data_IF_601002144432
#
_entry.id   IF_601002144432
#
_cell.length_a   1.000
_cell.length_b   1.000
_cell.length_c   1.000
_cell.angle_alpha   90.00
_cell.angle_beta   90.00
_cell.angle_gamma   90.00
#
_symmetry.space_group_name_H-M   'P 1'
#
loop_
_entity.id
_entity.type
_entity.pdbx_description
1 polymer ?
#
# COMPACT_ATOMS: atom_id res chain seq x y z
N UNK A 1 95.94 10.34 -35.76
CA UNK A 1 96.35 8.52 -35.98
C UNK A 1 95.20 7.82 -34.87
N UNK A 2 94.46 7.17 -35.31
CA UNK A 2 93.03 6.55 -35.00
C UNK A 2 93.64 5.49 -33.78
N UNK A 3 93.02 5.36 -32.69
CA UNK A 3 93.12 4.35 -31.80
C UNK A 3 91.60 3.92 -30.99
N UNK A 4 91.26 3.05 -30.46
CA UNK A 4 89.50 2.74 -30.27
C UNK A 4 88.75 3.07 -28.92
N UNK A 5 87.39 3.52 -29.56
CA UNK A 5 86.13 3.58 -28.55
C UNK A 5 85.87 2.17 -28.10
N UNK A 6 86.85 2.42 -26.99
CA UNK A 6 86.28 1.08 -25.88
C UNK A 6 84.72 1.31 -25.28
N UNK A 7 83.71 0.85 -25.24
CA UNK A 7 82.18 0.69 -24.67
C UNK A 7 82.50 0.19 -23.18
N UNK A 8 81.92 0.97 -22.25
CA UNK A 8 82.36 -0.03 -20.88
C UNK A 8 81.40 -0.73 -20.71
N UNK A 9 81.25 -2.11 -20.08
CA UNK A 9 80.89 -2.65 -19.65
C UNK A 9 78.94 -2.41 -18.55
N UNK A 10 77.62 -2.99 -19.48
CA UNK A 10 76.69 -2.96 -18.57
C UNK A 10 76.63 -4.14 -17.61
N UNK A 11 76.60 -3.45 -16.18
CA UNK A 11 76.57 -4.34 -15.30
C UNK A 11 74.96 -4.71 -15.33
N UNK A 12 74.01 -6.12 -14.88
CA UNK A 12 72.73 -5.92 -14.56
C UNK A 12 72.50 -5.61 -13.17
N UNK A 13 71.42 -4.54 -13.14
CA UNK A 13 71.22 -3.66 -11.56
C UNK A 13 70.43 -4.74 -10.86
N UNK A 14 70.29 -4.89 -9.84
CA UNK A 14 70.06 -6.16 -8.54
C UNK A 14 68.38 -5.97 -8.81
N UNK A 15 67.09 -6.82 -8.40
CA UNK A 15 66.21 -6.56 -8.93
C UNK A 15 65.48 -6.02 -7.88
N UNK A 16 66.29 -5.43 -6.13
CA UNK A 16 65.56 -4.80 -5.10
C UNK A 16 65.78 -3.25 -5.76
N UNK A 17 66.31 -2.81 -6.91
CA UNK A 17 66.83 -1.26 -6.95
C UNK A 17 65.80 -1.26 -8.28
N UNK A 18 64.81 -1.77 -8.52
CA UNK A 18 63.95 -1.35 -9.72
C UNK A 18 63.64 -0.32 -9.81
N UNK A 19 63.05 0.65 -10.24
CA UNK A 19 62.55 1.56 -10.31
C UNK A 19 60.96 0.97 -10.69
N UNK A 20 59.60 0.76 -9.58
CA UNK A 20 58.70 0.65 -9.81
C UNK A 20 57.74 1.60 -10.49
N UNK A 21 57.37 1.61 -11.52
CA UNK A 21 56.65 2.50 -13.07
C UNK A 21 55.42 1.93 -12.59
N UNK A 22 54.72 3.13 -11.68
CA UNK A 22 53.46 3.13 -11.58
C UNK A 22 52.47 3.94 -12.42
N UNK A 23 51.79 3.11 -13.60
CA UNK A 23 50.86 4.42 -14.44
C UNK A 23 49.88 4.65 -13.59
N UNK A 24 49.86 5.69 -13.11
CA UNK A 24 48.87 6.63 -12.30
C UNK A 24 47.48 7.19 -13.94
N UNK A 25 46.77 6.61 -14.54
CA UNK A 25 45.96 6.52 -15.29
C UNK A 25 45.33 7.67 -14.68
N UNK A 26 45.73 9.33 -15.01
CA UNK A 26 45.11 10.69 -15.13
C UNK A 26 44.39 10.76 -16.40
N UNK A 27 43.28 11.44 -16.29
CA UNK A 27 42.23 11.84 -17.35
C UNK A 27 42.80 12.81 -17.78
N UNK A 28 42.74 13.31 -18.68
CA UNK A 28 42.96 14.48 -19.88
C UNK A 28 42.65 16.15 -19.04
N UNK A 29 43.52 16.91 -18.43
CA UNK A 29 44.00 18.33 -18.22
C UNK A 29 45.29 18.83 -18.35
N UNK A 30 45.98 19.01 -18.99
CA UNK A 30 47.69 19.42 -18.24
C UNK A 30 47.71 20.05 -19.69
N UNK A 31 47.15 21.30 -20.29
CA UNK A 31 47.54 22.77 -20.39
C UNK A 31 47.58 23.43 -19.65
N UNK A 32 48.59 23.78 -19.41
CA UNK A 32 48.94 25.08 -18.04
C UNK A 32 49.42 25.20 -17.05
N UNK A 33 50.44 23.98 -16.76
CA UNK A 33 51.34 24.13 -15.60
C UNK A 33 52.89 24.56 -16.17
N UNK A 34 53.06 25.71 -16.32
CA UNK A 34 54.40 25.78 -16.28
C UNK A 34 55.74 25.15 -14.52
N UNK A 35 56.57 24.39 -15.40
CA UNK A 35 57.20 23.85 -14.42
C UNK A 35 57.96 24.81 -13.73
N UNK A 36 58.17 25.12 -12.25
CA UNK A 36 59.46 25.16 -12.44
C UNK A 36 60.36 24.34 -11.47
N UNK A 37 61.89 24.43 -12.20
CA UNK A 37 62.72 23.77 -11.34
C UNK A 37 63.61 24.02 -10.12
N UNK A 38 63.59 23.90 -9.12
CA UNK A 38 63.91 24.32 -8.02
C UNK A 38 65.70 23.36 -8.26
N UNK A 39 66.54 24.27 -8.59
CA UNK A 39 67.88 23.78 -8.48
C UNK A 39 68.36 23.84 -7.02
N UNK A 40 68.56 22.72 -6.93
CA UNK A 40 69.32 22.53 -5.34
C UNK A 40 70.74 22.58 -5.62
N UNK A 41 71.13 23.86 -4.89
CA UNK A 41 72.43 24.01 -4.81
C UNK A 41 73.31 22.89 -3.95
N UNK A 42 74.19 22.39 -4.44
CA UNK A 42 74.91 21.22 -4.16
C UNK A 42 75.21 21.65 -2.62
N UNK A 43 75.00 21.81 -1.27
CA UNK A 43 76.01 21.97 -0.10
C UNK A 43 75.98 20.90 0.81
N UNK A 44 77.14 20.08 0.44
CA UNK A 44 77.83 18.61 1.87
C UNK A 44 77.38 19.29 3.13
N UNK A 45 76.76 18.14 4.44
CA UNK A 45 76.80 18.56 5.42
C UNK A 45 77.67 18.48 6.09
N UNK A 46 78.01 19.55 6.83
CA UNK A 46 79.06 19.74 7.99
C UNK A 46 78.44 19.36 9.30
N UNK A 47 78.98 18.58 10.38
CA UNK A 47 78.70 18.40 11.23
C UNK A 47 79.18 19.26 12.00
N UNK A 48 77.69 19.97 12.84
CA UNK A 48 78.49 20.47 14.36
C UNK A 48 77.55 20.90 15.50
N UNK A 49 77.57 19.61 16.59
CA UNK A 49 77.17 20.56 17.51
C UNK A 49 76.03 21.33 17.98
N UNK A 50 74.36 20.09 18.51
CA UNK A 50 73.48 21.06 19.51
C UNK A 50 74.27 21.15 20.27
N UNK A 51 73.90 22.97 20.28
CA UNK A 51 74.52 23.64 22.13
C UNK A 51 73.27 24.71 22.04
N UNK A 52 72.59 24.39 22.87
CA UNK A 52 71.28 25.01 23.56
C UNK A 52 71.01 26.39 23.23
N UNK A 53 70.66 27.36 22.08
CA UNK A 53 70.05 28.90 21.75
C UNK A 53 67.95 28.53 21.84
N UNK A 54 67.37 27.96 22.50
CA UNK A 54 65.93 27.79 22.15
C UNK A 54 65.65 29.24 23.36
N UNK A 55 66.35 30.42 23.76
CA UNK A 55 66.50 32.13 24.38
C UNK A 55 66.16 32.68 23.03
N UNK A 56 66.71 32.38 21.98
CA UNK A 56 66.90 33.41 20.80
C UNK A 56 65.70 33.50 19.77
N UNK A 57 64.87 32.36 19.84
CA UNK A 57 64.00 32.17 18.81
C UNK A 57 62.32 33.04 19.80
N UNK A 58 62.50 32.95 20.99
CA UNK A 58 61.24 34.00 21.26
C UNK A 58 61.71 34.78 21.11
N UNK A 59 62.66 35.60 21.46
CA UNK A 59 63.23 37.06 21.05
C UNK A 59 62.82 37.30 19.85
N UNK A 60 63.31 36.40 18.79
CA UNK A 60 63.14 36.66 17.51
C UNK A 60 61.55 36.76 17.07
N UNK A 61 60.64 36.39 17.82
CA UNK A 61 59.15 36.54 17.49
C UNK A 61 58.29 37.52 17.62
N UNK A 62 59.43 38.19 18.88
CA UNK A 62 58.75 39.21 19.89
C UNK A 62 59.27 40.05 18.62
N UNK A 63 60.57 40.39 18.32
CA UNK A 63 61.50 41.38 17.68
C UNK A 63 60.26 41.35 16.26
N UNK A 64 60.16 40.16 15.55
CA UNK A 64 59.19 40.11 14.36
C UNK A 64 57.58 40.35 14.59
N UNK A 65 57.14 40.33 15.16
CA UNK A 65 55.63 40.52 16.16
C UNK A 65 55.49 42.53 16.17
N UNK A 66 56.52 42.68 16.72
CA UNK A 66 56.97 44.34 17.28
C UNK A 66 56.65 45.02 15.87
N UNK A 67 58.20 44.50 15.15
CA UNK A 67 58.69 45.40 14.09
C UNK A 67 58.28 45.11 12.76
N UNK A 68 57.47 44.19 12.80
CA UNK A 68 57.18 43.39 11.35
C UNK A 68 55.73 43.27 11.54
N UNK A 69 54.60 43.86 11.39
CA UNK A 69 53.54 43.33 12.02
C UNK A 69 52.31 43.08 10.87
N UNK A 70 53.02 42.61 9.60
CA UNK A 70 52.20 42.10 8.29
C UNK A 70 53.50 40.68 7.82
N UNK A 71 52.04 39.77 8.08
CA UNK A 71 53.00 38.08 7.55
C UNK A 71 53.62 38.03 6.17
N UNK A 72 54.85 37.14 6.04
CA UNK A 72 55.23 37.41 4.69
C UNK A 72 54.23 36.90 3.16
N UNK A 73 53.67 35.52 3.95
CA UNK A 73 52.38 35.55 3.10
C UNK A 73 51.13 36.43 2.71
N UNK A 74 51.34 37.45 3.21
CA UNK A 74 50.32 38.52 2.96
C UNK A 74 50.92 39.91 1.67
N UNK A 75 52.73 39.85 2.25
CA UNK A 75 53.04 40.37 0.83
C UNK A 75 53.20 39.37 -0.39
N UNK A 76 53.68 38.04 -0.22
CA UNK A 76 53.56 37.41 -1.53
C UNK A 76 51.84 37.49 -2.21
N UNK A 77 50.82 37.84 -1.29
CA UNK A 77 49.60 37.62 -1.84
C UNK A 77 49.76 39.13 -2.52
N UNK A 78 50.35 40.61 -2.57
CA UNK A 78 50.17 41.63 -2.84
C UNK A 78 51.24 41.49 -3.98
N UNK A 79 52.11 40.24 -4.05
CA UNK A 79 53.40 39.99 -5.33
C UNK A 79 52.34 39.17 -6.24
N UNK A 80 51.75 38.70 -6.34
CA UNK A 80 50.87 38.13 -7.38
C UNK A 80 50.20 39.21 -8.50
N UNK A 81 50.73 39.25 -9.60
CA UNK A 81 49.92 40.27 -11.21
C UNK A 81 48.46 39.91 -10.44
N UNK A 82 47.59 41.17 -9.72
CA UNK A 82 46.38 40.87 -10.16
C UNK A 82 45.91 40.58 -11.79
N UNK A 83 45.74 39.32 -11.76
CA UNK A 83 45.45 38.73 -13.19
C UNK A 83 44.47 39.60 -13.93
N UNK A 84 44.86 40.63 -14.25
CA UNK A 84 43.52 41.14 -15.58
C UNK A 84 43.23 40.22 -16.59
N UNK A 85 42.16 40.01 -15.53
CA UNK A 85 40.98 39.31 -16.24
C UNK A 85 40.12 39.89 -17.25
N UNK A 86 40.22 39.15 -18.38
CA UNK A 86 39.72 40.20 -19.98
C UNK A 86 38.35 40.05 -19.52
N UNK A 87 37.61 41.42 -20.11
CA UNK A 87 36.27 41.60 -19.81
C UNK A 87 35.53 40.67 -20.56
N UNK A 88 35.84 39.73 -22.06
CA UNK A 88 35.62 38.78 -22.69
C UNK A 88 35.41 37.20 -21.35
N UNK A 89 36.88 37.10 -20.75
CA UNK A 89 36.67 35.70 -19.83
C UNK A 89 35.66 35.93 -17.90
N UNK A 90 35.57 37.01 -18.21
CA UNK A 90 34.47 37.20 -17.17
C UNK A 90 32.90 37.30 -17.98
N UNK A 91 32.57 37.56 -19.19
CA UNK A 91 31.20 37.16 -20.08
C UNK A 91 31.46 36.03 -20.36
N UNK A 92 32.46 35.03 -20.77
CA UNK A 92 32.12 33.41 -21.30
C UNK A 92 32.44 33.13 -19.61
N UNK A 93 32.53 33.14 -18.72
CA UNK A 93 32.26 32.35 -17.48
C UNK A 93 30.95 32.85 -16.94
N UNK A 94 30.07 33.99 -17.17
CA UNK A 94 29.00 34.33 -16.72
C UNK A 94 27.77 33.55 -18.01
N UNK A 95 28.35 33.21 -19.05
CA UNK A 95 27.49 32.96 -19.93
C UNK A 95 27.43 30.90 -19.82
N UNK A 96 28.37 30.71 -19.55
CA UNK A 96 28.85 28.51 -18.71
C UNK A 96 28.36 28.71 -17.74
N UNK A 97 27.73 29.47 -16.59
CA UNK A 97 27.18 29.69 -15.28
C UNK A 97 25.77 29.37 -15.77
N UNK A 98 25.31 30.58 -17.26
CA UNK A 98 23.95 30.38 -17.02
C UNK A 98 23.14 29.19 -17.39
N UNK A 99 24.37 28.23 -18.41
CA UNK A 99 24.26 27.56 -19.34
C UNK A 99 24.09 26.25 -18.58
N UNK A 100 25.19 26.09 -17.31
CA UNK A 100 24.58 25.20 -16.31
C UNK A 100 23.59 25.19 -15.52
N UNK A 101 23.13 26.41 -15.13
CA UNK A 101 22.09 26.91 -14.26
C UNK A 101 20.63 26.44 -15.40
N UNK A 102 20.35 26.44 -16.70
CA UNK A 102 19.39 26.60 -17.17
C UNK A 102 19.01 24.43 -17.46
N UNK A 103 20.51 23.66 -17.68
CA UNK A 103 20.54 22.69 -17.71
C UNK A 103 20.22 22.19 -16.60
N UNK A 104 20.70 22.16 -15.42
CA UNK A 104 19.74 21.40 -14.25
C UNK A 104 18.30 21.93 -13.87
N UNK A 105 18.28 23.08 -14.52
CA UNK A 105 16.67 23.64 -14.78
C UNK A 105 15.43 22.67 -15.12
N UNK A 106 16.24 22.12 -16.53
CA UNK A 106 15.71 21.50 -17.32
C UNK A 106 15.42 19.77 -17.09
N UNK A 107 16.68 19.31 -16.43
CA UNK A 107 16.63 18.36 -15.62
C UNK A 107 16.12 17.86 -14.78
N UNK A 108 15.93 18.84 -13.47
CA UNK A 108 14.92 19.05 -12.48
C UNK A 108 13.42 19.21 -12.86
N UNK A 109 13.02 20.00 -13.51
CA UNK A 109 11.37 20.33 -14.24
C UNK A 109 11.39 18.40 -14.88
N UNK A 110 12.41 17.94 -15.54
CA UNK A 110 12.00 16.65 -16.12
C UNK A 110 11.15 15.61 -15.15
N UNK A 111 12.68 15.36 -13.78
CA UNK A 111 12.79 14.90 -12.92
C UNK A 111 11.11 14.53 -12.17
N UNK A 112 10.61 16.04 -11.99
CA UNK A 112 9.22 16.76 -11.36
C UNK A 112 8.27 15.85 -12.30
N UNK A 113 7.95 15.93 -12.98
CA UNK A 113 7.10 15.77 -14.27
C UNK A 113 6.90 14.29 -14.27
N UNK A 114 8.26 13.51 -14.53
CA UNK A 114 8.09 11.79 -13.89
C UNK A 114 7.24 11.19 -12.95
N UNK A 115 7.90 11.98 -11.31
CA UNK A 115 7.42 11.92 -10.81
C UNK A 115 5.37 12.07 -10.22
N UNK A 116 5.38 13.19 -11.02
CA UNK A 116 3.85 13.88 -11.10
C UNK A 116 3.07 12.58 -11.67
N UNK A 117 3.28 11.74 -13.17
CA UNK A 117 2.51 11.52 -14.07
C UNK A 117 2.01 10.11 -13.35
N UNK A 118 2.27 9.19 -12.49
CA UNK A 118 2.23 7.69 -12.98
C UNK A 118 2.10 7.09 -11.23
N UNK A 119 2.40 8.02 -10.06
CA UNK A 119 1.87 7.12 -8.74
C UNK A 119 0.94 7.04 -8.34
N UNK A 120 -0.07 7.53 -8.94
CA UNK A 120 -1.62 7.31 -8.37
C UNK A 120 -2.30 6.42 -9.04
N UNK A 121 -1.92 5.81 -10.75
CA UNK A 121 -2.71 4.98 -11.35
C UNK A 121 -1.71 3.40 -10.83
N UNK A 122 -0.89 3.30 -10.92
CA UNK A 122 0.26 2.08 -10.53
C UNK A 122 -0.69 1.49 -8.77
N UNK A 123 -0.50 2.59 -7.96
CA UNK A 123 -1.04 2.26 -7.09
C UNK A 123 -2.88 1.65 -6.94
N UNK A 124 -3.63 2.52 -7.97
CA UNK A 124 -5.19 2.37 -8.06
C UNK A 124 -5.06 1.00 -7.74
N UNK A 125 -4.45 0.41 -9.11
CA UNK A 125 -4.00 -0.81 -10.19
C UNK A 125 -3.77 -1.90 -8.99
N UNK A 126 -2.88 -1.69 -8.43
CA UNK A 126 -2.33 -2.47 -7.53
C UNK A 126 -3.48 -2.64 -5.95
N UNK A 127 -4.09 -1.60 -5.47
CA UNK A 127 -5.20 -1.90 -4.49
C UNK A 127 -6.68 -2.81 -4.98
N UNK A 128 -6.93 -2.80 -6.57
CA UNK A 128 -7.85 -3.27 -6.75
C UNK A 128 -7.76 -4.44 -6.91
N UNK A 129 -6.75 -5.03 -7.33
CA UNK A 129 -6.30 -6.20 -7.73
C UNK A 129 -5.89 -7.47 -6.09
N UNK A 130 -5.46 -6.06 -5.12
CA UNK A 130 -5.54 -6.77 -3.62
C UNK A 130 -7.12 -6.95 -3.34
N UNK A 131 -7.72 -5.64 -3.45
CA UNK A 131 -8.81 -6.27 -3.53
C UNK A 131 -9.68 -7.13 -3.63
N UNK A 132 -9.76 -7.46 -5.26
CA UNK A 132 -10.07 -8.85 -5.74
C UNK A 132 -9.60 -9.61 -5.20
N UNK A 133 -8.09 -9.95 -4.81
CA UNK A 133 -7.85 -11.38 -4.56
C UNK A 133 -8.28 -11.57 -2.93
N UNK A 134 -8.62 -10.38 -2.19
CA UNK A 134 -9.21 -11.11 -1.02
C UNK A 134 -10.18 -11.47 -1.25
N UNK A 135 -11.16 -10.39 -1.86
CA UNK A 135 -12.77 -10.76 -2.35
C UNK A 135 -12.99 -12.19 -2.74
N UNK A 136 -11.90 -12.90 -3.64
CA UNK A 136 -12.04 -14.35 -4.60
C UNK A 136 -11.58 -14.98 -3.21
N UNK A 137 -10.96 -14.87 -2.36
CA UNK A 137 -10.53 -16.25 -1.11
C UNK A 137 -11.67 -15.92 0.06
N UNK A 138 -12.25 -14.58 0.02
CA UNK A 138 -13.81 -15.10 1.08
C UNK A 138 -14.51 -15.67 0.22
N UNK A 139 -14.71 -15.25 -1.26
CA UNK A 139 -15.63 -16.40 -1.92
C UNK A 139 -15.08 -17.93 -2.01
N UNK A 140 -13.76 -17.97 -2.26
CA UNK A 140 -13.62 -19.22 -2.24
C UNK A 140 -13.98 -20.03 -1.11
N UNK A 141 -13.59 -19.06 0.22
CA UNK A 141 -14.04 -20.09 1.78
C UNK A 141 -15.15 -20.08 2.27
N UNK A 142 -15.86 -19.00 1.68
CA UNK A 142 -17.56 -19.19 1.72
C UNK A 142 -18.23 -20.69 0.98
N UNK A 143 -17.41 -21.02 -0.12
CA UNK A 143 -17.82 -21.66 -1.09
C UNK A 143 -17.60 -23.47 -0.13
N UNK A 144 -16.57 -23.30 -0.14
CA UNK A 144 -15.73 -24.39 0.85
C UNK A 144 -16.92 -24.56 2.28
N UNK A 145 -17.30 -23.55 2.84
CA UNK A 145 -17.99 -23.63 4.25
C UNK A 145 -19.54 -24.56 3.17
N UNK A 146 -19.72 -24.07 2.25
CA UNK A 146 -20.96 -24.28 1.80
C UNK A 146 -21.05 -25.74 1.68
N UNK A 147 -20.19 -26.19 0.94
CA UNK A 147 -19.39 -27.69 0.59
C UNK A 147 -19.22 -28.35 1.59
N UNK A 148 -18.53 -28.16 2.95
CA UNK A 148 -18.35 -28.46 3.75
C UNK A 148 -19.26 -28.94 4.62
N UNK A 149 -20.72 -28.02 4.45
CA UNK A 149 -22.04 -27.90 5.20
C UNK A 149 -22.69 -29.58 4.22
N UNK A 150 -22.83 -28.76 3.24
CA UNK A 150 -23.50 -30.01 2.44
C UNK A 150 -23.23 -31.51 2.29
N UNK A 151 -21.61 -31.54 2.41
CA UNK A 151 -21.10 -32.91 3.16
C UNK A 151 -21.60 -33.41 4.80
N UNK A 152 -21.53 -32.39 5.43
CA UNK A 152 -22.18 -32.64 7.19
C UNK A 152 -23.81 -33.65 6.45
N UNK A 153 -24.63 -32.69 6.08
CA UNK A 153 -25.67 -32.66 5.56
C UNK A 153 -25.82 -34.33 4.71
N UNK A 154 -25.15 -34.89 4.10
CA UNK A 154 -25.37 -35.70 3.39
C UNK A 154 -25.27 -36.73 4.48
N UNK A 155 -23.70 -36.89 5.48
CA UNK A 155 -23.25 -37.98 5.98
C UNK A 155 -24.08 -37.69 7.15
N UNK A 156 -24.88 -36.88 7.64
CA UNK A 156 -25.83 -36.49 8.84
C UNK A 156 -27.26 -37.28 8.55
N UNK A 157 -27.50 -37.53 7.04
CA UNK A 157 -28.70 -37.88 6.42
C UNK A 157 -28.47 -39.74 6.25
N UNK A 158 -27.34 -40.51 5.93
CA UNK A 158 -26.78 -41.10 6.31
C UNK A 158 -26.72 -42.11 7.44
N UNK A 159 -26.28 -41.27 8.58
CA UNK A 159 -26.63 -41.51 9.98
C UNK A 159 -28.14 -41.99 10.42
N UNK A 160 -28.59 -40.45 9.81
CA UNK A 160 -29.79 -40.87 10.34
C UNK A 160 -30.86 -41.99 9.96
N UNK A 161 -30.76 -42.97 9.02
CA UNK A 161 -31.06 -44.05 8.83
C UNK A 161 -31.63 -44.74 9.85
N UNK A 162 -30.55 -44.62 11.27
CA UNK A 162 -30.55 -45.68 12.34
C UNK A 162 -31.76 -44.31 13.43
N UNK A 163 -32.98 -44.19 13.32
CA UNK A 163 -34.29 -43.91 14.26
C UNK A 163 -34.07 -42.48 14.47
N UNK A 164 -34.08 -41.67 13.67
CA UNK A 164 -34.34 -40.15 14.34
C UNK A 164 -35.53 -40.19 14.75
N UNK A 165 -35.79 -39.65 16.04
CA UNK A 165 -36.49 -38.70 17.31
C UNK A 165 -36.86 -37.99 16.60
N UNK A 166 -38.46 -37.56 16.90
CA UNK A 166 -38.99 -36.81 16.66
C UNK A 166 -38.77 -35.90 17.45
N UNK A 167 -38.40 -35.35 18.20
CA UNK A 167 -37.78 -34.52 19.24
C UNK A 167 -36.47 -33.93 18.29
N UNK A 168 -35.09 -34.71 17.63
CA UNK A 168 -34.05 -34.38 16.97
C UNK A 168 -34.96 -33.65 15.77
N UNK A 169 -35.63 -33.93 14.89
CA UNK A 169 -36.53 -33.34 14.04
C UNK A 169 -36.84 -31.53 14.33
N UNK A 170 -37.49 -31.77 15.17
CA UNK A 170 -38.41 -30.20 16.22
C UNK A 170 -37.11 -29.35 16.40
N UNK A 171 -35.93 -30.14 16.90
CA UNK A 171 -34.80 -29.24 17.17
C UNK A 171 -34.09 -28.53 15.63
N UNK A 172 -34.42 -29.91 15.07
CA UNK A 172 -33.56 -29.38 13.63
C UNK A 172 -34.31 -28.46 12.93
N UNK A 173 -35.40 -28.28 13.03
CA UNK A 173 -36.40 -27.28 12.20
C UNK A 173 -36.14 -25.98 13.04
N UNK A 174 -36.61 -26.28 14.68
CA UNK A 174 -36.27 -24.69 15.02
C UNK A 174 -34.71 -24.22 14.93
N UNK A 175 -33.72 -25.08 15.06
CA UNK A 175 -32.17 -24.26 14.61
C UNK A 175 -32.36 -23.84 13.09
N UNK A 176 -33.15 -24.23 12.42
CA UNK A 176 -33.17 -23.72 10.88
C UNK A 176 -32.18 -24.78 10.45
N UNK A 177 -31.66 -26.13 11.02
CA UNK A 177 -30.40 -26.98 10.68
C UNK A 177 -30.85 -27.76 9.17
N UNK A 178 -32.19 -27.84 9.36
CA UNK A 178 -32.96 -28.36 7.80
C UNK A 178 -33.51 -27.56 6.60
N UNK A 179 -33.29 -28.19 5.70
CA UNK A 179 -34.12 -27.62 4.12
C UNK A 179 -35.63 -27.62 4.43
N UNK A 180 -35.94 -26.62 4.46
CA UNK A 180 -37.50 -26.14 4.31
C UNK A 180 -38.45 -25.94 3.15
N UNK A 181 -39.31 -26.29 2.88
CA UNK A 181 -40.30 -25.82 1.59
C UNK A 181 -41.72 -25.82 2.26
N UNK A 182 -42.62 -24.64 1.73
CA UNK A 182 -43.96 -24.56 2.39
C UNK A 182 -43.86 -22.79 0.98
N UNK A 183 -45.20 -22.43 1.47
CA UNK A 183 -46.09 -21.32 0.68
C UNK A 183 -45.66 -20.12 1.95
N UNK A 184 -45.23 -19.15 0.67
CA UNK A 184 -44.87 -17.80 1.51
C UNK A 184 -44.73 -16.42 0.65
N UNK A 185 -44.10 -15.56 1.05
CA UNK A 185 -43.68 -13.90 0.50
C UNK A 185 -42.31 -14.00 -0.19
N UNK A 186 -41.61 -13.56 -1.04
CA UNK A 186 -40.39 -12.94 -1.33
C UNK A 186 -40.88 -11.37 -1.40
N UNK A 187 -40.02 -10.78 -0.72
CA UNK A 187 -39.48 -9.01 -0.79
C UNK A 187 -38.71 -8.95 -1.40
N UNK A 188 -38.60 -7.99 -2.15
CA UNK A 188 -37.01 -7.62 -3.02
C UNK A 188 -37.01 -6.09 -2.71
N UNK A 189 -35.58 -5.68 -2.01
CA UNK A 189 -35.75 -4.46 -1.86
C UNK A 189 -34.15 -3.97 -2.80
N UNK A 190 -34.37 -2.99 -4.05
CA UNK A 190 -33.46 -2.65 -4.61
C UNK A 190 -32.72 -0.98 -4.13
N UNK A 191 -31.42 -1.06 -4.19
CA UNK A 191 -31.31 0.36 -4.00
C UNK A 191 -31.36 1.01 -5.03
N UNK A 192 -30.95 2.39 -5.24
CA UNK A 192 -31.36 3.46 -6.22
C UNK A 192 -30.42 3.32 -7.36
N UNK A 193 -30.58 3.16 -8.29
CA UNK A 193 -29.43 3.36 -9.37
C UNK A 193 -28.59 4.57 -9.31
N UNK A 194 -27.64 5.10 -9.35
CA UNK A 194 -26.74 6.26 -9.02
C UNK A 194 -26.96 7.02 -10.45
N UNK A 195 -27.80 7.62 -11.17
CA UNK A 195 -27.94 8.44 -12.44
C UNK A 195 -26.98 9.23 -12.14
N UNK A 196 -26.03 10.10 -13.05
CA UNK A 196 -24.82 11.15 -13.72
C UNK A 196 -25.67 12.36 -12.16
N UNK A 197 -26.62 12.37 -12.09
CA UNK A 197 -27.45 13.83 -11.78
C UNK A 197 -27.88 13.63 -9.87
N UNK A 198 -26.96 12.65 -9.42
CA UNK A 198 -26.98 11.98 -8.08
C UNK A 198 -25.70 12.36 -7.25
N UNK A 199 -25.08 12.85 -8.02
CA UNK A 199 -23.48 13.22 -7.91
C UNK A 199 -23.44 14.41 -6.73
N UNK A 200 -24.30 15.58 -7.10
CA UNK A 200 -24.39 16.46 -6.02
C UNK A 200 -24.83 16.38 -4.87
N UNK A 201 -25.87 15.03 -4.76
CA UNK A 201 -26.31 14.86 -3.38
C UNK A 201 -25.65 13.81 -3.04
N UNK A 202 -24.72 12.86 -2.94
CA UNK A 202 -24.01 12.03 -2.22
C UNK A 202 -24.38 11.73 -1.00
N UNK A 203 -24.45 12.90 -0.33
CA UNK A 203 -24.83 12.92 1.19
C UNK A 203 -26.59 12.52 1.50
N UNK A 204 -27.01 12.69 0.38
CA UNK A 204 -28.77 12.39 0.58
C UNK A 204 -29.15 10.95 0.05
N UNK A 205 -28.36 10.03 -0.57
CA UNK A 205 -28.54 8.88 -0.85
C UNK A 205 -28.80 8.27 0.07
N UNK A 206 -30.29 7.77 0.39
CA UNK A 206 -30.28 6.63 1.46
C UNK A 206 -30.11 5.41 0.63
N UNK A 207 -29.26 4.31 1.29
CA UNK A 207 -29.42 3.25 0.90
C UNK A 207 -29.88 2.11 2.18
N UNK A 208 -30.64 0.61 1.69
CA UNK A 208 -31.02 -0.13 2.54
C UNK A 208 -29.87 -0.56 3.65
N UNK A 209 -30.14 -0.49 4.91
CA UNK A 209 -29.45 -0.54 5.86
C UNK A 209 -30.01 -2.23 6.51
N UNK A 210 -28.54 -2.72 7.21
CA UNK A 210 -28.43 -4.03 8.04
C UNK A 210 -30.17 -3.83 9.11
N UNK A 211 -30.46 -2.06 9.96
CA UNK A 211 -31.67 -2.24 10.84
C UNK A 211 -32.48 -2.63 9.71
N UNK A 212 -32.69 -1.54 8.27
CA UNK A 212 -34.01 -2.20 7.61
C UNK A 212 -34.24 -3.88 7.81
N UNK A 213 -33.19 -4.02 7.30
CA UNK A 213 -33.67 -5.69 6.97
C UNK A 213 -33.61 -6.80 8.05
N UNK A 214 -33.09 -6.38 9.03
CA UNK A 214 -33.55 -6.76 10.91
C UNK A 214 -35.12 -6.15 11.28
N UNK A 215 -35.72 -5.02 10.74
CA UNK A 215 -36.94 -4.20 11.03
C UNK A 215 -37.91 -5.43 10.29
N UNK A 216 -37.92 -6.00 8.87
CA UNK A 216 -38.19 -6.75 8.43
C UNK A 216 -38.90 -8.11 8.81
N UNK A 217 -37.20 -8.82 9.08
CA UNK A 217 -37.36 -10.02 9.58
C UNK A 217 -38.37 -10.26 10.82
N UNK A 218 -38.27 -9.13 11.86
CA UNK A 218 -38.98 -8.91 12.80
C UNK A 218 -40.39 -9.16 12.86
N UNK A 219 -40.89 -8.02 11.98
CA UNK A 219 -42.17 -8.00 11.38
C UNK A 219 -42.72 -9.01 10.77
N UNK A 220 -41.79 -9.98 9.48
CA UNK A 220 -42.07 -11.32 9.45
C UNK A 220 -42.46 -12.38 10.56
N UNK A 221 -41.43 -12.73 11.51
CA UNK A 221 -41.47 -13.47 12.28
C UNK A 221 -42.65 -12.80 13.46
N UNK A 222 -43.07 -12.15 13.82
CA UNK A 222 -44.43 -11.35 14.43
C UNK A 222 -45.70 -11.94 13.67
N UNK A 223 -45.53 -11.98 12.32
CA UNK A 223 -47.09 -12.59 11.47
C UNK A 223 -46.85 -13.85 11.13
N UNK A 224 -45.49 -14.52 12.07
CA UNK A 224 -46.05 -16.31 11.74
C UNK A 224 -45.21 -16.72 10.62
N UNK A 225 -44.23 -16.19 10.05
CA UNK A 225 -43.09 -16.30 9.41
C UNK A 225 -42.72 -17.77 10.02
N UNK A 226 -42.69 -18.84 9.30
CA UNK A 226 -41.84 -20.26 9.87
C UNK A 226 -40.85 -20.45 9.86
N UNK A 227 -40.00 -19.53 8.83
CA UNK A 227 -38.70 -19.64 8.41
C UNK A 227 -38.55 -18.36 7.30
N UNK A 228 -37.38 -17.56 7.86
CA UNK A 228 -36.73 -16.54 6.80
C UNK A 228 -35.67 -16.84 6.25
N UNK A 229 -34.96 -16.20 4.93
CA UNK A 229 -34.22 -16.09 4.14
C UNK A 229 -33.44 -14.81 3.96
N UNK A 230 -32.51 -14.34 3.30
CA UNK A 230 -32.28 -13.10 2.68
C UNK A 230 -30.79 -13.54 1.98
N UNK A 231 -31.06 -12.90 0.34
CA UNK A 231 -30.12 -13.78 -0.48
C UNK A 231 -29.66 -14.59 -0.34
N UNK A 232 -30.65 -16.08 -0.16
CA UNK A 232 -30.55 -17.42 -0.04
C UNK A 232 -29.74 -17.79 1.41
N UNK A 233 -29.47 -16.96 2.42
CA UNK A 233 -28.65 -17.46 3.52
C UNK A 233 -29.79 -17.28 4.86
N UNK A 234 -30.10 -18.42 5.10
CA UNK A 234 -31.19 -19.07 6.18
C UNK A 234 -30.68 -17.92 7.74
N UNK A 235 -32.18 -17.81 8.32
CA UNK A 235 -31.91 -17.03 9.40
C UNK A 235 -32.25 -17.96 10.44
N UNK A 236 -31.02 -18.43 11.37
CA UNK A 236 -31.61 -19.29 12.57
C UNK A 236 -31.25 -17.94 13.40
N UNK A 237 -30.99 -19.14 14.82
CA UNK A 237 -30.95 -18.18 16.63
C UNK A 237 -29.67 -17.89 16.38
N UNK A 238 -28.74 -18.39 15.32
CA UNK A 238 -27.05 -17.80 15.43
C UNK A 238 -26.92 -16.60 14.06
N UNK A 239 -28.10 -16.59 12.96
CA UNK A 239 -27.68 -15.99 12.08
C UNK A 239 -27.87 -14.29 12.48
N UNK A 240 -26.76 -13.75 12.74
CA UNK A 240 -26.74 -12.47 12.50
C UNK A 240 -26.87 -11.48 11.43
N UNK A 241 -27.88 -10.16 11.53
CA UNK A 241 -27.47 -8.99 10.14
C UNK A 241 -26.80 -7.94 10.91
N UNK A 242 -25.95 -7.54 9.96
CA UNK A 242 -25.11 -6.81 10.65
C UNK A 242 -24.20 -5.47 9.31
N UNK A 243 -24.03 -4.80 9.62
CA UNK A 243 -22.80 -3.94 9.17
C UNK A 243 -21.44 -3.67 8.92
N UNK A 244 -20.57 -3.92 7.89
CA UNK A 244 -19.26 -4.07 7.76
C UNK A 244 -18.81 -3.45 6.75
N UNK A 245 -18.30 -2.13 6.90
CA UNK A 245 -17.76 -1.15 6.14
C UNK A 245 -18.66 -0.82 5.37
N UNK A 246 -19.03 -0.77 3.94
CA UNK A 246 -19.78 -0.48 3.02
C UNK A 246 -20.77 -1.65 2.77
N UNK A 247 -21.09 -2.69 3.19
CA UNK A 247 -21.49 -3.94 3.13
C UNK A 247 -22.33 -4.51 3.96
N UNK A 248 -23.42 -5.47 3.77
CA UNK A 248 -24.21 -6.21 4.94
C UNK A 248 -23.40 -7.67 4.66
N UNK A 249 -23.48 -8.18 6.49
CA UNK A 249 -23.05 -9.19 6.14
C UNK A 249 -24.43 -9.95 7.08
N UNK A 250 -24.78 -11.04 6.33
CA UNK A 250 -25.96 -12.01 6.92
C UNK A 250 -25.34 -13.15 7.20
N UNK A 251 -24.85 -13.47 8.70
CA UNK A 251 -24.06 -14.63 9.27
C UNK A 251 -22.47 -14.44 8.96
N UNK A 252 -21.72 -15.14 7.65
CA UNK A 252 -20.53 -14.74 7.56
C UNK A 252 -20.68 -14.39 5.67
N UNK A 253 -22.02 -14.44 5.23
CA UNK A 253 -21.79 -13.94 4.07
C UNK A 253 -22.18 -12.41 3.58
N UNK A 254 -21.39 -11.75 2.92
CA UNK A 254 -21.65 -10.45 2.22
C UNK A 254 -22.65 -10.88 1.02
N UNK A 255 -23.64 -9.84 1.49
CA UNK A 255 -24.40 -9.48 0.41
C UNK A 255 -24.57 -8.27 0.01
N UNK A 256 -24.91 -7.87 -1.39
CA UNK A 256 -25.04 -6.54 -2.01
C UNK A 256 -26.85 -6.69 -2.28
N UNK A 257 -27.44 -5.29 -2.79
CA UNK A 257 -28.47 -5.26 -3.49
C UNK A 257 -28.63 -5.51 -4.34
N UNK A 258 -30.00 -5.96 -5.00
CA UNK A 258 -30.81 -6.46 -4.51
C UNK A 258 -31.10 -7.47 -3.31
N UNK A 259 -31.69 -6.98 -1.86
CA UNK A 259 -31.89 -7.68 -1.55
C UNK A 259 -33.20 -8.35 -1.17
N UNK A 260 -32.80 -10.05 -1.34
CA UNK A 260 -34.23 -10.77 -1.71
C UNK A 260 -34.64 -11.29 -0.09
N UNK A 261 -35.16 -10.98 0.64
CA UNK A 261 -35.92 -11.88 1.62
C UNK A 261 -36.86 -13.13 1.17
N UNK A 262 -36.52 -13.79 1.72
CA UNK A 262 -37.95 -15.22 1.15
C UNK A 262 -38.25 -15.01 2.69
N UNK A 263 -39.61 -15.27 2.90
CA UNK A 263 -40.24 -15.70 4.22
C UNK A 263 -40.93 -17.11 4.04
N UNK A 264 -41.39 -18.22 4.99
CA UNK A 264 -42.35 -19.22 4.62
C UNK A 264 -43.22 -19.00 5.65
N UNK A 265 -44.27 -19.24 5.78
CA UNK A 265 -45.47 -19.09 6.55
C UNK A 265 -46.69 -18.69 6.09
N UNK A 266 -47.93 -18.83 6.58
CA UNK A 266 -49.64 -18.34 6.25
C UNK A 266 -49.54 -17.42 5.44
N UNK A 267 -49.63 -17.02 3.90
CA UNK A 267 -49.21 -16.49 3.04
C UNK A 267 -50.71 -15.52 3.24
N UNK A 268 -51.76 -15.67 3.97
CA UNK A 268 -52.90 -14.53 3.87
C UNK A 268 -51.97 -13.82 5.32
N UNK A 269 -51.73 -14.43 6.47
CA UNK A 269 -51.00 -13.48 7.42
C UNK A 269 -49.83 -12.70 7.00
N UNK A 270 -49.17 -13.16 6.20
CA UNK A 270 -47.65 -12.69 5.81
C UNK A 270 -48.78 -11.48 4.88
N UNK A 271 -49.33 -11.77 4.27
CA UNK A 271 -49.78 -10.53 3.34
C UNK A 271 -51.09 -9.46 3.96
N UNK A 272 -51.49 -9.69 4.68
CA UNK A 272 -52.02 -8.81 5.96
C UNK A 272 -51.48 -7.87 6.62
N UNK A 273 -50.02 -8.48 7.12
CA UNK A 273 -48.70 -7.44 7.43
C UNK A 273 -48.28 -6.75 6.48
N UNK A 274 -48.37 -6.69 5.57
CA UNK A 274 -47.82 -5.80 4.61
C UNK A 274 -49.27 -4.75 4.16
N UNK A 275 -50.37 -5.06 4.12
CA UNK A 275 -51.51 -3.94 4.52
C UNK A 275 -51.29 -2.87 5.87
N UNK A 276 -50.93 -3.54 6.72
CA UNK A 276 -50.69 -2.44 7.96
C UNK A 276 -50.56 -1.33 7.77
N UNK A 277 -50.80 -0.57 8.44
CA UNK A 277 -50.21 1.13 8.32
C UNK A 277 -48.87 1.10 8.70
N UNK A 278 -48.28 0.64 9.50
CA UNK A 278 -46.58 0.66 9.89
C UNK A 278 -46.20 0.16 9.20
N UNK A 279 -46.58 -0.79 8.12
CA UNK A 279 -45.41 -1.02 7.38
C UNK A 279 -45.85 -0.06 5.95
N UNK A 280 -47.15 -0.06 5.63
CA UNK A 280 -47.27 0.60 4.50
C UNK A 280 -46.44 2.01 4.69
N UNK A 281 -46.37 2.71 5.55
CA UNK A 281 -45.11 4.05 5.96
C UNK A 281 -43.88 3.76 6.33
N UNK A 282 -43.22 3.00 6.24
CA UNK A 282 -42.37 2.40 6.40
C UNK A 282 -41.87 1.99 4.81
N UNK A 283 -42.70 1.42 3.67
CA UNK A 283 -42.82 1.37 2.51
C UNK A 283 -42.42 2.33 1.91
N UNK A 284 -43.28 3.28 1.83
CA UNK A 284 -43.51 4.65 1.78
C UNK A 284 -42.19 5.59 1.95
N UNK A 285 -41.65 5.48 3.35
CA UNK A 285 -40.18 6.03 3.44
C UNK A 285 -39.07 5.56 2.72
N UNK A 286 -39.34 4.10 2.11
CA UNK A 286 -38.16 3.73 1.47
C UNK A 286 -38.31 4.17 0.02
N UNK A 287 -39.45 4.09 -0.14
CA UNK A 287 -39.99 4.59 -1.91
C UNK A 287 -39.68 6.24 -2.24
N UNK A 288 -39.61 6.85 -1.14
CA UNK A 288 -39.33 8.38 -1.22
C UNK A 288 -38.05 8.66 -1.39
N UNK A 289 -37.04 7.33 -0.42
CA UNK A 289 -35.57 7.18 -0.69
C UNK A 289 -35.02 6.78 -1.66
N UNK A 290 -36.21 6.72 -3.20
CA UNK A 290 -35.85 5.77 -4.42
C UNK A 290 -35.23 4.00 -4.18
N UNK A 291 -35.98 3.88 -2.51
CA UNK A 291 -35.68 2.22 -3.31
C UNK A 291 -36.79 1.66 -3.31
N UNK A 292 -36.53 0.81 -4.46
CA UNK A 292 -37.31 -0.20 -5.24
C UNK A 292 -38.68 -1.13 -4.11
N UNK A 293 -39.18 -1.21 -3.92
CA UNK A 293 -39.62 -2.47 -2.97
C UNK A 293 -40.28 -3.05 -3.58
N UNK A 294 -40.49 -4.13 -4.10
CA UNK A 294 -41.45 -5.36 -4.65
C UNK A 294 -41.07 -6.91 -3.85
N UNK A 295 -42.88 -6.90 -3.31
CA UNK A 295 -43.28 -7.95 -2.86
C UNK A 295 -44.14 -9.18 -3.89
N UNK A 296 -44.11 -10.38 -3.84
CA UNK A 296 -44.77 -11.15 -4.94
C UNK A 296 -44.82 -12.23 -3.37
N UNK A 297 -46.38 -12.93 -3.78
CA UNK A 297 -46.74 -14.16 -3.11
C UNK A 297 -46.23 -15.36 -3.87
N UNK A 298 -45.42 -16.52 -3.12
CA UNK A 298 -45.08 -17.61 -3.73
C UNK A 298 -45.70 -18.81 -3.20
N UNK A 299 -46.41 -19.69 -3.93
CA UNK A 299 -46.55 -20.99 -3.44
C UNK A 299 -45.96 -22.24 -3.13
N UNK A 300 -44.94 -21.94 -3.48
CA UNK A 300 -43.34 -22.67 -3.29
C UNK A 300 -42.34 -22.20 -3.22
N UNK A 301 -41.82 -22.06 -1.62
CA UNK A 301 -40.47 -21.56 -1.41
C UNK A 301 -39.41 -23.01 -1.00
N UNK A 302 -38.03 -22.93 -1.36
CA UNK A 302 -37.61 -23.66 -0.71
C UNK A 302 -36.06 -23.16 0.13
N UNK A 303 -36.12 -23.12 1.18
CA UNK A 303 -34.61 -22.29 1.89
C UNK A 303 -33.92 -23.76 3.04
N UNK A 304 -32.71 -23.33 2.26
CA UNK A 304 -31.61 -24.09 2.75
C UNK A 304 -31.49 -23.95 4.26
N UNK A 305 -30.66 -25.50 4.83
CA UNK A 305 -30.27 -25.05 6.00
C UNK A 305 -29.00 -23.95 6.40
N UNK A 306 -29.52 -23.46 7.57
CA UNK A 306 -28.09 -22.83 8.09
C UNK A 306 -26.70 -23.50 8.07
N UNK A 307 -25.93 -22.76 7.86
CA UNK A 307 -24.86 -23.35 7.85
C UNK A 307 -24.17 -23.61 9.35
N UNK A 308 -23.76 -24.92 10.01
CA UNK A 308 -23.31 -25.23 11.63
C UNK A 308 -22.36 -24.85 11.53
N UNK A 309 -22.26 -24.39 12.68
CA UNK A 309 -20.76 -23.54 13.40
C UNK A 309 -19.95 -25.30 14.01
N UNK A 310 -18.83 -24.90 13.66
CA UNK A 310 -18.20 -26.36 14.27
C UNK A 310 -17.59 -26.36 15.75
N UNK A 311 -18.62 -26.65 16.53
CA UNK A 311 -18.40 -26.64 17.66
C UNK A 311 -17.37 -27.81 18.46
N UNK A 312 -16.07 -27.27 18.96
CA UNK A 312 -15.05 -27.69 19.04
C UNK A 312 -14.80 -28.65 20.55
N UNK A 313 -16.18 -27.84 21.81
CA UNK A 313 -15.63 -27.87 22.99
C UNK A 313 -17.18 -28.71 23.46
N UNK A 314 -18.30 -28.91 22.47
CA UNK A 314 -19.82 -29.39 22.76
C UNK A 314 -19.79 -30.87 22.14
N UNK A 315 -19.78 -31.99 23.08
CA UNK A 315 -20.24 -33.37 22.02
C UNK A 315 -21.44 -33.59 22.66
N UNK A 316 -22.41 -34.14 21.84
CA UNK A 316 -23.61 -34.91 21.81
C UNK A 316 -22.98 -35.80 23.16
N UNK A 317 -23.98 -36.13 24.28
CA UNK A 317 -24.14 -37.53 24.62
C UNK A 317 -25.06 -37.96 23.73
N UNK A 318 -24.92 -39.11 23.48
CA UNK A 318 -25.66 -40.43 23.10
C UNK A 318 -26.49 -40.76 24.13
#
# INVERSE_FOLDING_TARGET
MTEPQMTPESFPVPPDRALIHRRAAFSHSSAGLERHYVDEESSEPSQESIRRRMADESLRLIDDLTNRPMDPMFEDARLLPAERRSPLSIWVNRILVFVICVLVGLAGTGIVQVLHRDPRQKVREKLISQVEAVSKRANDLNGQISDLNGNIDTLSGQVSGQGQNSTQIADDLTNGTSKVQGQGIVITLANPIASKDVRDNADQIKLVTDQDLQWFLTKLWSAGAEAIAINGNRIGTQTSVRTAGQTILVGTASIEAPYKIEAIGDQGALSDLMSRSDLQNRLHDLKNANITVNVSKQRRLNLNAVGLPNLSYAGRSH
#
